data_IF_316795677832
#
_entry.id   IF_316795677832
#
_cell.length_a   1.000
_cell.length_b   1.000
_cell.length_c   1.000
_cell.angle_alpha   90.00
_cell.angle_beta   90.00
_cell.angle_gamma   90.00
#
_symmetry.space_group_name_H-M   'P 1'
#
loop_
_entity.id
_entity.type
_entity.pdbx_description
1 polymer ?
#
# COMPACT_ATOMS: atom_id res chain seq x y z
N UNK A 1 -7.34 27.17 13.54
CA UNK A 1 -7.91 27.64 11.97
C UNK A 1 -6.81 28.02 11.09
N UNK A 2 -6.70 27.73 10.00
CA UNK A 2 -5.84 27.82 8.84
C UNK A 2 -6.52 28.35 8.03
N UNK A 3 -5.86 29.39 7.05
CA UNK A 3 -6.29 30.28 6.26
C UNK A 3 -5.51 30.08 4.88
N UNK A 4 -5.73 29.97 3.64
CA UNK A 4 -5.18 29.73 2.75
C UNK A 4 -5.64 30.04 1.18
N UNK A 5 -5.29 30.79 -0.04
CA UNK A 5 -5.98 30.84 -1.00
C UNK A 5 -6.28 29.95 -1.85
N UNK A 6 -5.40 28.48 -1.90
CA UNK A 6 -5.50 27.92 -2.11
C UNK A 6 -5.08 26.59 -1.67
N UNK A 7 -5.55 25.58 -1.75
CA UNK A 7 -4.86 24.16 -1.40
C UNK A 7 -5.05 22.80 -2.09
N UNK A 8 -4.13 22.02 -1.66
CA UNK A 8 -3.70 21.04 -2.16
C UNK A 8 -4.03 19.35 -1.40
N UNK A 9 -4.98 18.93 -1.68
CA UNK A 9 -5.71 17.54 -0.56
C UNK A 9 -4.68 16.42 -1.42
N UNK A 10 -4.03 15.83 -0.51
CA UNK A 10 -3.33 14.70 -0.52
C UNK A 10 -3.63 13.58 0.05
N UNK A 11 -4.94 13.23 0.46
CA UNK A 11 -5.42 12.41 1.33
C UNK A 11 -5.91 11.03 0.46
N UNK A 12 -6.16 10.15 1.05
CA UNK A 12 -6.84 8.98 -0.03
C UNK A 12 -8.28 9.25 0.11
N UNK A 13 -8.92 8.23 -0.85
CA UNK A 13 -10.51 8.69 -0.73
C UNK A 13 -11.03 8.55 0.13
N UNK A 14 -10.60 7.47 1.12
CA UNK A 14 -11.15 7.25 2.51
C UNK A 14 -11.16 8.23 3.54
N UNK A 15 -10.13 8.42 3.58
CA UNK A 15 -9.91 9.29 4.53
C UNK A 15 -10.73 11.20 3.91
N UNK A 16 -10.88 11.64 2.17
CA UNK A 16 -11.49 12.52 1.51
C UNK A 16 -12.95 12.63 2.28
N UNK A 17 -13.45 11.04 1.71
CA UNK A 17 -15.23 11.36 1.87
C UNK A 17 -15.05 11.43 3.23
N UNK A 18 -14.64 11.23 4.80
CA UNK A 18 -14.53 11.81 6.02
C UNK A 18 -14.56 13.22 6.29
N UNK A 19 -14.17 14.31 5.15
CA UNK A 19 -13.69 15.56 5.42
C UNK A 19 -15.61 16.38 5.57
N UNK A 20 -15.37 16.96 6.61
CA UNK A 20 -16.99 18.05 6.35
C UNK A 20 -16.42 18.62 5.14
N UNK A 21 -16.48 19.03 3.75
CA UNK A 21 -16.75 20.20 2.89
C UNK A 21 -17.61 21.24 3.07
N UNK A 22 -17.46 22.17 3.28
CA UNK A 22 -18.47 23.35 3.04
C UNK A 22 -18.01 24.21 1.66
N UNK A 23 -18.86 24.50 0.59
CA UNK A 23 -19.91 23.74 -0.22
C UNK A 23 -19.35 22.50 0.06
N UNK A 24 -20.60 21.33 0.01
CA UNK A 24 -20.67 19.77 0.00
C UNK A 24 -19.68 19.81 -1.41
N UNK A 25 -18.87 18.63 -1.72
CA UNK A 25 -18.77 18.05 -2.67
C UNK A 25 -19.51 17.81 -3.75
N UNK A 26 -18.90 17.57 -5.19
CA UNK A 26 -20.33 17.37 -6.31
C UNK A 26 -21.11 15.84 -5.95
N UNK A 27 -21.88 15.56 -6.48
CA UNK A 27 -22.56 14.37 -6.82
C UNK A 27 -21.35 13.30 -7.11
N UNK A 28 -21.49 13.50 -8.24
CA UNK A 28 -20.43 12.93 -9.02
C UNK A 28 -19.40 12.70 -8.29
N UNK A 29 -18.53 13.61 -8.03
CA UNK A 29 -17.19 13.08 -7.16
C UNK A 29 -17.18 12.52 -5.52
N UNK A 30 -18.72 12.74 -5.10
CA UNK A 30 -18.99 11.64 -4.15
C UNK A 30 -19.33 10.13 -4.66
N UNK A 31 -19.77 10.32 -5.87
CA UNK A 31 -19.63 8.38 -6.66
C UNK A 31 -18.32 7.75 -6.71
N UNK A 32 -17.45 8.88 -7.49
CA UNK A 32 -16.53 8.83 -7.85
C UNK A 32 -15.58 7.98 -6.53
N UNK A 33 -15.38 9.08 -5.78
CA UNK A 33 -14.60 8.50 -4.46
C UNK A 33 -14.88 7.37 -3.66
N UNK A 34 -16.75 7.19 -3.51
CA UNK A 34 -17.09 5.69 -3.30
C UNK A 34 -16.39 4.59 -4.28
N UNK A 35 -16.62 4.63 -5.83
CA UNK A 35 -16.07 3.38 -6.48
C UNK A 35 -14.71 3.17 -6.86
N UNK A 36 -13.70 4.13 -6.38
CA UNK A 36 -12.28 3.76 -6.06
C UNK A 36 -12.04 3.10 -4.98
N UNK A 37 -11.47 1.34 -5.63
CA UNK A 37 -10.92 0.48 -4.10
C UNK A 37 -9.64 0.89 -4.29
N UNK A 38 -9.01 0.27 -2.95
CA UNK A 38 -8.29 -0.20 -2.80
C UNK A 38 -7.65 -1.38 -2.65
N UNK A 39 -6.27 -1.99 -2.88
CA UNK A 39 -6.14 -3.37 -2.95
C UNK A 39 -6.17 -4.08 -1.67
N UNK A 40 -5.87 -4.85 -0.91
CA UNK A 40 -5.94 -5.59 0.28
C UNK A 40 -4.53 -6.12 0.48
N UNK A 41 -3.68 -5.47 0.85
CA UNK A 41 -2.03 -5.87 1.14
C UNK A 41 -2.04 -6.09 2.65
N UNK A 42 -1.08 -7.13 2.43
CA UNK A 42 -0.15 -7.51 4.00
C UNK A 42 1.46 -7.50 3.62
N UNK A 43 1.86 -7.04 4.65
CA UNK A 43 3.29 -7.25 4.88
C UNK A 43 3.59 -7.81 5.98
N UNK A 44 4.46 -9.10 6.27
CA UNK A 44 4.70 -9.61 7.44
C UNK A 44 6.22 -9.84 7.43
N UNK A 45 6.83 -8.96 8.32
CA UNK A 45 8.34 -8.94 8.10
C UNK A 45 8.78 -10.21 9.10
N UNK A 46 9.44 -11.21 8.49
CA UNK A 46 10.50 -12.10 9.85
C UNK A 46 11.87 -11.66 9.93
N UNK A 47 12.03 -11.35 10.98
CA UNK A 47 13.21 -10.87 11.30
C UNK A 47 14.08 -12.34 11.86
N UNK A 48 15.21 -12.35 10.95
CA UNK A 48 15.97 -13.44 11.51
C UNK A 48 17.65 -13.22 12.34
N UNK A 49 18.07 -13.84 12.92
CA UNK A 49 19.15 -13.61 13.63
C UNK A 49 20.21 -13.91 12.85
N UNK A 50 20.44 -15.34 11.07
CA UNK A 50 21.47 -15.18 10.50
C UNK A 50 20.58 -15.12 9.39
N UNK A 51 21.33 -14.98 8.38
CA UNK A 51 20.98 -14.90 6.91
C UNK A 51 21.21 -16.37 6.01
N UNK A 52 19.71 -16.91 5.99
CA UNK A 52 20.64 -18.74 5.31
C UNK A 52 20.14 -18.68 4.14
N UNK A 53 20.01 -17.55 3.46
CA UNK A 53 20.19 -17.02 2.21
C UNK A 53 20.97 -17.11 1.30
N UNK A 54 21.95 -17.03 0.35
CA UNK A 54 23.14 -16.81 -0.15
C UNK A 54 22.93 -15.32 -0.85
N UNK A 55 21.87 -15.31 -1.84
CA UNK A 55 21.91 -14.14 -2.64
C UNK A 55 21.23 -13.04 -1.90
N UNK A 56 22.18 -11.85 -2.10
CA UNK A 56 21.73 -10.74 -1.55
C UNK A 56 20.14 -10.45 -2.14
N UNK A 57 20.00 -10.39 -4.10
CA UNK A 57 18.77 -9.87 -4.59
C UNK A 57 17.98 -11.23 -4.32
N UNK A 58 17.76 -11.27 -3.36
CA UNK A 58 16.48 -12.77 -3.37
C UNK A 58 15.55 -12.27 -3.67
N UNK A 59 14.48 -13.21 -4.26
CA UNK A 59 13.26 -13.07 -4.24
C UNK A 59 12.70 -14.29 -4.74
N UNK A 60 11.36 -14.36 -4.03
CA UNK A 60 10.57 -15.91 -3.68
C UNK A 60 9.46 -16.45 -4.00
N UNK A 61 8.42 -16.52 -5.19
CA UNK A 61 7.05 -16.50 -5.74
C UNK A 61 6.70 -17.85 -4.77
N UNK A 62 5.68 -18.16 -3.80
CA UNK A 62 5.21 -19.36 -3.41
C UNK A 62 3.26 -19.29 -4.17
N UNK A 63 2.84 -20.61 -3.93
CA UNK A 63 1.49 -20.70 -4.22
C UNK A 63 0.49 -20.96 -2.99
N UNK A 64 0.91 -20.95 -1.96
CA UNK A 64 0.76 -20.49 -0.57
C UNK A 64 -0.07 -19.25 -0.29
N UNK A 65 -0.76 -18.98 0.34
CA UNK A 65 -0.81 -18.00 1.20
C UNK A 65 0.15 -17.10 1.94
N UNK A 66 1.57 -17.37 2.01
CA UNK A 66 2.55 -16.52 2.19
C UNK A 66 3.43 -16.32 0.85
N UNK A 67 2.54 -15.83 -0.41
CA UNK A 67 2.60 -15.59 -1.55
C UNK A 67 3.55 -15.33 -2.46
N UNK A 68 4.51 -14.07 -1.56
CA UNK A 68 5.40 -13.28 -2.16
C UNK A 68 7.14 -13.49 -1.69
N UNK A 69 8.37 -13.09 -1.10
CA UNK A 69 9.16 -12.95 -0.30
C UNK A 69 10.25 -12.32 -1.11
N UNK A 70 10.92 -11.07 -0.58
CA UNK A 70 11.28 -10.30 -0.65
C UNK A 70 12.49 -9.89 0.55
N UNK A 71 14.03 -9.69 0.58
CA UNK A 71 15.26 -9.49 1.01
C UNK A 71 15.20 -8.20 1.51
N UNK A 72 14.46 -7.60 2.90
CA UNK A 72 14.33 -6.03 3.00
C UNK A 72 15.44 -5.58 3.52
N UNK A 73 16.58 -6.52 3.78
CA UNK A 73 18.29 -5.95 4.50
C UNK A 73 19.15 -5.89 3.44
N UNK A 74 18.64 -5.59 2.32
CA UNK A 74 19.76 -5.81 1.54
C UNK A 74 20.72 -4.70 1.46
N UNK A 75 21.90 -5.06 1.23
CA UNK A 75 22.97 -3.90 1.75
C UNK A 75 23.45 -3.51 3.06
N UNK A 76 22.91 -4.42 4.62
CA UNK A 76 23.12 -3.82 5.01
C UNK A 76 24.06 -4.81 6.08
N UNK A 77 24.86 -4.24 6.48
CA UNK A 77 25.95 -4.96 7.54
C UNK A 77 25.40 -5.90 8.23
N UNK A 78 26.01 -6.92 8.83
CA UNK A 78 25.79 -7.97 9.85
C UNK A 78 25.00 -9.53 9.81
N UNK A 79 25.03 -10.19 10.50
CA UNK A 79 24.60 -11.70 10.63
C UNK A 79 23.48 -12.08 10.09
N UNK A 80 22.34 -10.91 10.67
CA UNK A 80 21.11 -11.38 10.71
C UNK A 80 20.20 -10.35 9.52
N UNK A 81 19.12 -10.60 9.29
CA UNK A 81 18.42 -9.95 7.73
C UNK A 81 17.28 -10.21 8.45
N UNK A 82 16.33 -9.78 7.20
CA UNK A 82 14.61 -9.37 7.02
C UNK A 82 14.39 -9.93 5.70
N UNK A 83 13.08 -11.04 6.20
CA UNK A 83 12.49 -11.32 4.80
C UNK A 83 10.99 -10.81 5.11
N UNK A 84 10.59 -10.20 4.23
CA UNK A 84 8.99 -9.58 3.80
C UNK A 84 8.37 -10.93 3.12
N UNK A 85 7.77 -11.25 3.95
CA UNK A 85 6.26 -11.92 2.90
C UNK A 85 5.18 -10.62 2.82
N UNK A 86 5.11 -10.70 1.83
CA UNK A 86 4.23 -9.91 1.14
C UNK A 86 3.15 -10.35 0.45
N UNK A 87 1.59 -10.59 0.67
CA UNK A 87 0.70 -11.06 0.63
C UNK A 87 -0.07 -9.82 -0.07
N UNK A 88 -1.44 -10.16 -1.29
CA UNK A 88 -2.57 -9.27 -1.67
C UNK A 88 -3.37 -10.38 -1.75
N UNK A 89 -4.86 -9.08 -1.69
CA UNK A 89 -6.07 -9.84 -1.92
C UNK A 89 -6.42 -10.96 -0.90
N UNK A 90 -7.09 -12.12 -1.01
CA UNK A 90 -7.66 -13.14 -0.39
C UNK A 90 -6.51 -14.17 0.31
N UNK A 91 -5.27 -13.68 -0.37
CA UNK A 91 -4.24 -14.36 0.56
C UNK A 91 -3.70 -13.79 1.80
N UNK A 92 -3.70 -12.15 1.60
CA UNK A 92 -3.14 -11.21 2.34
C UNK A 92 -4.18 -11.01 3.64
N UNK A 93 -5.88 -11.03 3.24
CA UNK A 93 -6.73 -11.24 4.23
C UNK A 93 -6.79 -12.55 5.15
N UNK A 94 -6.63 -13.64 4.54
CA UNK A 94 -6.19 -14.93 5.10
C UNK A 94 -5.53 -15.03 6.04
N UNK A 95 -3.87 -14.26 5.93
CA UNK A 95 -2.64 -13.91 6.78
C UNK A 95 -2.93 -13.10 7.83
N UNK A 96 -4.21 -11.85 7.30
CA UNK A 96 -4.70 -11.41 8.79
C UNK A 96 -5.60 -11.77 9.37
N UNK A 97 -6.20 -12.82 9.18
CA UNK A 97 -7.16 -13.28 9.61
C UNK A 97 -6.93 -14.58 10.66
N UNK A 98 -5.92 -15.18 11.17
CA UNK A 98 -5.33 -16.15 11.59
C UNK A 98 -4.47 -15.24 13.11
N UNK A 99 -4.18 -16.11 13.79
CA UNK A 99 -3.35 -15.75 15.31
C UNK A 99 -2.12 -15.59 14.18
N UNK A 100 -1.42 -14.85 15.59
CA UNK A 100 0.27 -14.70 15.29
C UNK A 100 1.06 -16.09 15.07
N UNK A 101 0.26 -17.31 15.98
CA UNK A 101 0.99 -18.23 16.19
C UNK A 101 1.19 -19.36 14.62
N UNK A 102 -0.37 -19.51 14.06
CA UNK A 102 -0.53 -19.86 12.88
C UNK A 102 -0.24 -19.07 11.54
N UNK A 103 -0.33 -17.46 11.40
CA UNK A 103 0.49 -17.13 10.63
C UNK A 103 2.06 -17.60 10.74
N UNK A 104 2.75 -17.33 11.69
CA UNK A 104 3.95 -17.54 11.58
C UNK A 104 4.13 -19.06 11.01
N UNK A 105 3.70 -19.81 11.59
CA UNK A 105 3.75 -21.62 10.66
C UNK A 105 3.59 -21.59 9.36
N UNK A 106 2.67 -20.72 8.90
CA UNK A 106 2.06 -20.46 7.58
C UNK A 106 3.63 -20.44 6.38
N UNK A 107 4.00 -18.89 6.97
CA UNK A 107 4.85 -18.48 6.42
C UNK A 107 6.50 -19.07 6.27
N UNK A 108 6.36 -19.90 7.71
CA UNK A 108 7.61 -20.62 7.88
C UNK A 108 7.85 -22.19 6.48
N UNK A 109 6.21 -22.34 6.83
CA UNK A 109 6.24 -24.06 6.41
C UNK A 109 6.39 -23.21 4.76
N UNK A 110 6.18 -21.83 4.11
CA UNK A 110 6.33 -22.10 2.93
C UNK A 110 8.02 -21.68 2.42
N UNK A 111 8.89 -20.96 3.35
CA UNK A 111 10.16 -20.97 3.22
C UNK A 111 10.71 -22.54 3.30
N UNK A 112 10.22 -23.83 3.88
CA UNK A 112 10.29 -24.92 3.93
C UNK A 112 11.54 -25.62 2.92
N UNK A 113 10.39 -25.68 1.71
CA UNK A 113 11.21 -26.15 0.51
C UNK A 113 12.23 -25.65 0.21
N UNK A 114 12.60 -24.44 0.38
CA UNK A 114 13.59 -23.49 -0.22
C UNK A 114 15.28 -24.03 0.84
N UNK A 115 14.61 -23.31 1.83
CA UNK A 115 16.08 -23.17 2.89
C UNK A 115 16.24 -24.49 3.98
N UNK A 116 15.14 -25.58 3.86
CA UNK A 116 14.55 -26.18 5.02
C UNK A 116 13.88 -25.52 5.87
N UNK A 117 14.09 -25.63 7.38
CA UNK A 117 13.54 -25.58 8.65
C UNK A 117 14.57 -24.21 9.26
N UNK A 118 13.74 -23.14 8.86
CA UNK A 118 14.82 -21.77 9.42
C UNK A 118 14.16 -21.20 10.72
N UNK A 119 13.09 -21.66 11.09
CA UNK A 119 12.32 -21.04 12.39
C UNK A 119 13.51 -20.83 13.95
N UNK A 120 14.43 -22.00 14.11
CA UNK A 120 15.30 -21.58 14.64
C UNK A 120 15.96 -20.68 14.82
N UNK A 121 16.06 -19.36 13.36
CA UNK A 121 16.75 -18.33 13.66
C UNK A 121 15.99 -17.09 13.80
N UNK A 122 14.33 -17.73 13.86
CA UNK A 122 13.41 -16.32 13.94
C UNK A 122 13.69 -15.71 15.35
N UNK A 123 13.28 -14.26 15.32
CA UNK A 123 13.88 -13.37 16.55
C UNK A 123 12.30 -13.15 16.49
N UNK A 124 11.96 -12.75 15.57
CA UNK A 124 10.56 -11.66 15.38
C UNK A 124 9.72 -11.94 14.35
N UNK A 125 8.21 -11.80 14.61
CA UNK A 125 7.42 -11.91 13.01
C UNK A 125 6.33 -10.67 13.74
N UNK A 126 6.48 -9.90 12.60
CA UNK A 126 5.61 -8.50 12.52
C UNK A 126 4.66 -8.89 12.03
N UNK A 127 3.31 -7.94 11.84
CA UNK A 127 2.28 -8.05 11.36
C UNK A 127 1.68 -6.55 11.01
N UNK A 128 1.67 -6.16 9.65
CA UNK A 128 0.97 -4.90 9.02
C UNK A 128 0.22 -5.53 7.96
N UNK A 129 -1.02 -5.34 8.24
CA UNK A 129 -2.62 -5.32 7.25
C UNK A 129 -2.93 -3.97 6.91
N UNK A 130 -3.04 -3.24 6.18
CA UNK A 130 -3.55 -1.94 5.22
C UNK A 130 -4.72 -1.63 5.44
N UNK A 131 -5.48 -2.94 5.33
CA UNK A 131 -6.90 -2.99 5.53
C UNK A 131 -7.39 -2.37 6.36
N UNK A 132 -6.39 -2.68 8.03
CA UNK A 132 -6.82 -2.41 9.16
C UNK A 132 -6.81 -1.08 9.32
N UNK A 133 -5.40 -0.02 8.55
CA UNK A 133 -5.18 0.97 8.81
C UNK A 133 -6.45 1.92 8.60
N UNK A 134 -6.97 2.79 9.44
CA UNK A 134 -8.08 3.59 9.48
C UNK A 134 -7.72 4.64 8.63
N UNK A 135 -7.11 5.11 8.32
CA UNK A 135 -6.63 6.29 7.38
C UNK A 135 -6.67 6.10 5.93
N UNK A 136 -6.73 4.91 5.51
CA UNK A 136 -6.41 4.79 4.11
C UNK A 136 -6.87 3.44 3.29
N UNK A 137 -7.16 2.31 4.76
CA UNK A 137 -8.38 0.80 4.27
C UNK A 137 -7.64 0.11 3.30
N UNK A 138 -6.00 0.33 2.87
CA UNK A 138 -5.79 -0.47 1.64
C UNK A 138 -4.61 0.05 1.42
N UNK A 139 -4.01 -0.59 0.39
CA UNK A 139 -2.73 -0.09 -0.67
C UNK A 139 -2.93 -1.31 -1.58
N UNK A 140 -2.57 -0.41 -2.79
CA UNK A 140 -2.69 0.35 -3.40
C UNK A 140 -3.95 0.90 -3.86
N UNK A 141 -4.41 2.26 -4.61
CA UNK A 141 -5.32 2.30 -5.46
C UNK A 141 -5.64 1.50 -6.34
N UNK A 142 -6.80 1.09 -7.33
CA UNK A 142 -7.21 -0.03 -7.88
C UNK A 142 -8.65 0.51 -8.56
N UNK A 143 -8.34 0.68 -9.79
CA UNK A 143 -8.82 1.09 -10.82
C UNK A 143 -9.27 -0.44 -11.51
N UNK A 144 -10.70 -0.44 -11.41
CA UNK A 144 -11.23 -1.71 -11.89
C UNK A 144 -11.87 -1.43 -13.70
N UNK A 145 -12.27 -2.14 -14.60
CA UNK A 145 -13.11 -1.59 -15.54
C UNK A 145 -13.37 -0.65 -15.82
N UNK A 146 -12.77 0.06 -16.87
CA UNK A 146 -13.35 1.67 -17.46
C UNK A 146 -12.66 2.29 -16.50
N UNK A 147 -12.73 2.27 -15.00
CA UNK A 147 -12.56 3.43 -13.84
C UNK A 147 -11.58 4.42 -14.18
N UNK A 148 -10.54 3.75 -14.88
CA UNK A 148 -9.73 4.80 -15.37
C UNK A 148 -9.76 5.95 -16.14
N UNK A 149 -10.96 5.74 -17.08
CA UNK A 149 -11.55 6.79 -18.16
C UNK A 149 -12.65 7.67 -17.35
N UNK A 150 -13.40 6.76 -16.09
CA UNK A 150 -14.97 7.37 -16.00
C UNK A 150 -14.45 7.77 -14.75
N UNK A 151 -14.18 7.16 -13.39
CA UNK A 151 -13.71 8.00 -12.33
C UNK A 151 -12.29 8.65 -11.98
N UNK A 152 -11.34 8.37 -12.30
CA UNK A 152 -9.99 8.87 -12.51
C UNK A 152 -9.80 10.76 -13.09
N UNK A 153 -10.79 10.83 -14.51
CA UNK A 153 -10.86 12.02 -14.13
C UNK A 153 -11.35 13.34 -13.35
N UNK A 154 -12.93 12.31 -13.10
CA UNK A 154 -14.01 13.13 -12.06
C UNK A 154 -12.86 13.52 -10.54
N UNK A 155 -12.04 12.14 -10.15
CA UNK A 155 -11.68 12.70 -8.68
C UNK A 155 -9.99 13.55 -8.85
N UNK A 156 -9.80 13.46 -10.12
CA UNK A 156 -8.82 14.65 -10.47
C UNK A 156 -9.13 16.25 -10.64
N UNK A 157 -10.22 16.76 -10.90
CA UNK A 157 -11.12 17.65 -11.30
C UNK A 157 -10.58 18.88 -10.00
N UNK A 158 -10.45 19.93 -9.91
CA UNK A 158 -10.35 20.97 -9.13
C UNK A 158 -11.97 20.87 -8.27
N UNK A 159 -11.78 21.41 -7.10
CA UNK A 159 -12.89 21.80 -6.18
C UNK A 159 -12.88 23.15 -5.29
N UNK A 160 -13.68 24.06 -6.27
CA UNK A 160 -13.06 25.54 -5.62
C UNK A 160 -11.75 25.86 -5.79
N UNK A 161 -11.05 26.32 -4.50
CA UNK A 161 -9.67 26.35 -4.44
C UNK A 161 -8.84 24.75 -3.71
N UNK A 162 -9.45 24.12 -4.24
CA UNK A 162 -8.66 22.97 -3.87
C UNK A 162 -8.46 22.17 -5.12
N UNK A 163 -7.20 21.16 -4.79
CA UNK A 163 -6.16 20.39 -5.99
C UNK A 163 -6.28 19.56 -4.84
N UNK A 164 -6.28 18.16 -5.82
CA UNK A 164 -6.43 16.88 -5.50
C UNK A 164 -5.29 16.24 -6.25
N UNK A 165 -4.20 15.48 -4.99
CA UNK A 165 -2.94 14.99 -5.72
C UNK A 165 -2.92 13.84 -5.25
N UNK A 166 -1.88 12.74 -5.08
CA UNK A 166 -1.99 11.27 -4.48
C UNK A 166 -1.65 10.20 -5.39
N UNK A 167 -1.14 9.04 -5.10
CA UNK A 167 -0.72 7.78 -6.15
C UNK A 167 -1.29 7.41 -6.58
N UNK A 168 -2.75 7.52 -6.30
CA UNK A 168 -4.36 7.28 -6.71
C UNK A 168 -4.85 7.95 -7.98
N UNK A 169 -4.07 9.01 -8.54
CA UNK A 169 -4.56 10.12 -9.21
C UNK A 169 -3.43 9.98 -10.32
N UNK A 170 -1.97 9.22 -10.13
CA UNK A 170 -0.94 9.29 -11.16
C UNK A 170 -1.26 8.31 -11.95
N UNK A 171 -0.50 8.48 -13.40
CA UNK A 171 -0.77 7.41 -14.11
C UNK A 171 0.65 6.10 -13.71
N UNK A 172 0.97 6.44 -12.82
CA UNK A 172 2.05 5.18 -12.34
C UNK A 172 1.49 5.03 -10.50
N UNK A 173 0.10 4.51 -10.85
CA UNK A 173 -0.36 4.37 -9.25
C UNK A 173 0.56 3.47 -8.28
N UNK A 174 0.27 3.57 -7.19
CA UNK A 174 1.15 2.74 -6.20
C UNK A 174 2.37 2.79 -6.22
N UNK A 175 3.27 3.83 -6.77
CA UNK A 175 4.35 3.79 -6.29
C UNK A 175 4.34 5.59 -6.28
N UNK A 176 5.87 5.34 -5.18
CA UNK A 176 5.82 7.02 -4.39
C UNK A 176 6.45 8.08 -5.61
N UNK A 177 6.60 7.54 -7.06
CA UNK A 177 6.94 8.35 -8.23
C UNK A 177 5.91 9.07 -8.89
N UNK A 178 4.85 8.59 -8.70
CA UNK A 178 3.55 8.67 -9.04
C UNK A 178 2.81 10.06 -8.22
N UNK A 179 3.03 9.65 -7.20
CA UNK A 179 2.36 10.10 -6.19
C UNK A 179 3.29 12.05 -6.15
N UNK A 180 4.26 11.54 -5.93
CA UNK A 180 5.60 12.90 -6.22
C UNK A 180 4.82 13.73 -7.49
N UNK A 181 4.75 13.02 -8.62
CA UNK A 181 4.27 13.99 -10.05
C UNK A 181 3.24 14.58 -9.66
N UNK A 182 2.26 13.63 -9.37
CA UNK A 182 0.22 14.24 -8.95
C UNK A 182 0.83 15.34 -8.46
N UNK A 183 1.87 15.10 -7.28
CA UNK A 183 1.47 16.80 -6.75
C UNK A 183 2.54 17.74 -7.32
N UNK A 184 3.17 17.67 -7.54
CA UNK A 184 3.91 18.65 -8.88
C UNK A 184 3.16 19.24 -9.87
N UNK A 185 2.04 18.62 -10.48
CA UNK A 185 0.96 18.48 -11.21
C UNK A 185 -0.04 19.66 -10.63
N UNK A 186 0.06 19.58 -9.60
CA UNK A 186 -0.92 20.34 -8.54
C UNK A 186 -1.04 21.48 -8.37
N UNK A 187 0.69 22.08 -8.07
CA UNK A 187 1.60 22.95 -7.94
C UNK A 187 1.78 23.83 -9.00
N UNK A 188 2.03 22.87 -10.45
CA UNK A 188 1.83 24.10 -11.55
C UNK A 188 0.47 24.27 -11.76
N UNK A 189 -0.55 23.90 -11.54
CA UNK A 189 -2.07 24.11 -11.77
C UNK A 189 -1.99 25.24 -11.18
N UNK A 190 -1.49 25.66 -9.66
CA UNK A 190 -1.47 26.65 -8.67
C UNK A 190 -1.21 27.83 -9.38
N UNK A 191 0.17 27.83 -9.59
CA UNK A 191 1.40 28.47 -10.36
C UNK A 191 0.80 29.48 -11.67
N UNK A 192 -0.26 28.50 -12.02
CA UNK A 192 -0.48 28.59 -13.78
C UNK A 192 0.36 28.51 -14.68
N UNK A 193 1.39 27.66 -15.02
CA UNK A 193 2.27 27.01 -15.66
C UNK A 193 1.97 26.11 -16.09
#
# INVERSE_FOLDING_TARGET
>A
IFEADKLICAVPTFSLRKILWSPQLPENMLDALNELQYARIGKFPMVFSEKFWKQEDFDMVTDTPAHYFYHATKNQSGPGGTLICYATGDKAESLNAVSQEQRKSIILDALRPAFGDVSKYLKEDIKFYWGNEPASYGAYALYGVKQWFDVMPVLSEPFQNTLFAGEHLAEWQGFMEGALQSGKDADEKILGN
#
